data_IF_750676861457
#
_entry.id   IF_750676861457
#
_cell.length_a   1.000
_cell.length_b   1.000
_cell.length_c   1.000
_cell.angle_alpha   90.00
_cell.angle_beta   90.00
_cell.angle_gamma   90.00
#
_symmetry.space_group_name_H-M   'P 1'
#
loop_
_entity.id
_entity.type
_entity.pdbx_description
1 polymer ?
#
# COMPACT_ATOMS: atom_id res chain seq x y z
N UNK A 1 13.40 38.93 24.77
CA UNK A 1 12.86 40.72 24.71
C UNK A 1 14.04 41.63 25.68
N UNK A 2 15.34 41.72 25.17
CA UNK A 2 16.23 42.87 25.96
C UNK A 2 17.16 42.83 24.93
N UNK A 3 17.34 43.68 23.41
CA UNK A 3 18.01 43.92 22.70
C UNK A 3 17.86 44.99 22.12
N UNK A 4 17.56 46.01 22.15
CA UNK A 4 17.25 47.34 21.41
C UNK A 4 17.23 48.57 22.17
N UNK A 5 17.92 48.66 23.02
CA UNK A 5 17.79 49.87 23.84
C UNK A 5 19.34 50.91 23.70
N UNK A 6 19.88 50.44 22.91
CA UNK A 6 21.53 51.41 23.51
C UNK A 6 22.12 51.70 21.86
N UNK A 7 21.39 51.97 21.01
CA UNK A 7 22.42 52.86 19.95
C UNK A 7 21.60 54.11 19.23
N UNK A 8 20.85 55.00 20.11
CA UNK A 8 20.36 56.03 20.10
C UNK A 8 21.13 57.32 20.74
N UNK A 9 21.79 57.20 20.73
CA UNK A 9 23.00 58.36 21.55
C UNK A 9 24.72 58.46 21.29
N UNK A 10 24.44 58.99 20.41
CA UNK A 10 26.16 59.57 19.95
C UNK A 10 26.21 60.44 18.61
N UNK A 11 25.59 61.39 18.22
CA UNK A 11 26.60 62.14 17.13
C UNK A 11 25.57 63.15 17.17
N UNK A 12 25.17 64.28 17.65
CA UNK A 12 24.92 65.66 17.76
C UNK A 12 26.13 66.58 17.92
N UNK A 13 27.03 67.12 17.59
CA UNK A 13 28.00 68.16 17.98
C UNK A 13 27.48 69.42 16.35
N UNK A 14 27.35 70.75 16.56
CA UNK A 14 27.19 71.71 15.64
C UNK A 14 28.49 72.50 15.01
N UNK A 15 28.58 72.60 13.90
CA UNK A 15 29.49 72.87 12.96
C UNK A 15 28.74 73.98 13.06
N UNK A 16 29.27 75.26 13.82
CA UNK A 16 28.43 76.53 13.51
C UNK A 16 29.69 77.33 12.41
N UNK A 17 29.15 78.07 11.29
CA UNK A 17 30.34 78.59 10.73
C UNK A 17 29.56 79.60 9.98
N UNK A 18 29.23 80.79 10.04
CA UNK A 18 29.39 82.28 9.59
C UNK A 18 28.14 82.14 8.08
N UNK A 19 27.32 82.94 8.18
CA UNK A 19 26.67 83.50 8.14
C UNK A 19 26.59 85.53 8.01
N UNK A 20 27.30 86.17 7.65
CA UNK A 20 27.31 87.43 7.71
C UNK A 20 25.86 87.75 6.93
N UNK A 21 25.05 88.14 7.30
CA UNK A 21 23.58 88.68 6.77
C UNK A 21 23.70 90.34 7.60
N UNK A 22 23.61 91.27 6.78
CA UNK A 22 23.52 92.69 6.83
C UNK A 22 21.88 92.78 7.58
N UNK A 23 21.91 93.29 8.43
CA UNK A 23 20.78 93.32 9.53
C UNK A 23 20.09 94.02 9.07
N UNK A 24 18.50 93.93 8.16
CA UNK A 24 17.41 94.94 8.43
C UNK A 24 16.64 93.87 9.11
N UNK A 25 16.25 94.60 9.86
CA UNK A 25 15.57 94.51 11.01
C UNK A 25 14.08 93.59 10.40
N UNK A 26 14.04 91.73 10.33
CA UNK A 26 12.83 91.70 10.05
C UNK A 26 12.01 90.98 11.11
N UNK A 27 10.92 91.71 10.93
CA UNK A 27 9.87 90.85 11.39
C UNK A 27 9.56 89.43 11.32
N UNK A 28 8.92 88.71 12.49
CA UNK A 28 8.89 87.59 12.29
C UNK A 28 8.12 87.01 11.13
N UNK A 29 8.24 86.15 10.20
CA UNK A 29 7.52 85.49 8.89
C UNK A 29 6.41 85.13 9.42
N UNK A 30 6.16 84.66 10.67
CA UNK A 30 5.10 83.61 11.00
C UNK A 30 3.79 84.91 11.27
N UNK A 31 4.18 85.98 11.84
CA UNK A 31 3.18 87.39 12.21
C UNK A 31 1.84 87.21 10.89
N UNK A 32 0.51 87.54 11.63
CA UNK A 32 -0.46 87.95 10.60
C UNK A 32 0.10 89.14 9.83
N UNK A 33 0.40 88.78 8.39
CA UNK A 33 0.80 89.78 7.41
C UNK A 33 0.19 91.24 7.75
N UNK A 34 0.75 92.23 8.44
CA UNK A 34 0.44 93.83 8.40
C UNK A 34 0.25 94.27 7.01
N UNK A 35 -0.95 94.96 6.67
CA UNK A 35 -0.86 95.39 5.13
C UNK A 35 -0.06 96.37 4.87
N UNK A 36 1.28 95.76 4.32
CA UNK A 36 2.76 96.96 3.96
C UNK A 36 2.05 98.57 3.71
N UNK A 37 2.56 98.78 3.54
CA UNK A 37 2.50 100.83 3.41
C UNK A 37 1.90 100.45 1.40
N UNK A 38 3.23 99.93 0.92
CA UNK A 38 3.01 99.34 -0.60
C UNK A 38 1.49 98.99 -0.85
N UNK A 39 1.10 97.54 -0.17
CA UNK A 39 -0.17 97.29 -0.09
C UNK A 39 -1.79 98.08 -0.44
N UNK A 40 -1.59 99.17 0.86
CA UNK A 40 -2.13 100.02 0.95
C UNK A 40 -2.68 101.39 -0.32
N UNK A 41 -0.96 101.33 -0.82
CA UNK A 41 -0.79 101.79 -1.90
C UNK A 41 -1.64 101.25 -3.01
N UNK A 42 -1.29 100.10 -3.31
CA UNK A 42 -1.90 99.51 -4.70
C UNK A 42 -3.24 98.97 -4.28
N UNK A 43 -4.26 99.12 -2.88
CA UNK A 43 -5.66 99.25 -2.94
C UNK A 43 -5.86 100.47 -3.32
N UNK A 44 -5.67 101.08 -3.29
CA UNK A 44 -6.04 102.98 -3.49
C UNK A 44 -6.05 103.16 -4.63
N UNK A 45 -4.74 102.29 -5.79
CA UNK A 45 -4.54 102.60 -6.94
C UNK A 45 -5.62 102.10 -7.72
N UNK A 46 -6.24 100.55 -6.86
CA UNK A 46 -7.46 99.95 -7.49
C UNK A 46 -8.42 100.58 -7.19
N UNK A 47 -9.05 101.14 -6.36
CA UNK A 47 -9.74 101.85 -5.75
C UNK A 47 -10.27 103.29 -6.45
N UNK A 48 -9.55 103.58 -6.91
CA UNK A 48 -9.42 104.86 -8.24
C UNK A 48 -9.26 104.63 -9.34
N UNK A 49 -8.97 103.11 -9.57
CA UNK A 49 -9.34 102.93 -11.15
C UNK A 49 -7.74 103.54 -12.10
N UNK A 50 -6.74 103.92 -11.09
CA UNK A 50 -5.66 104.51 -11.91
C UNK A 50 -4.66 102.73 -12.08
N UNK A 51 -5.47 101.79 -11.37
CA UNK A 51 -4.48 100.54 -11.82
C UNK A 51 -5.61 99.27 -12.05
N UNK A 52 -5.40 98.33 -12.99
CA UNK A 52 -6.23 97.90 -13.36
C UNK A 52 -6.24 96.50 -12.71
N UNK A 53 -7.17 95.61 -11.87
CA UNK A 53 -6.46 94.20 -11.41
C UNK A 53 -5.63 93.39 -12.07
N UNK A 54 -6.04 93.16 -13.67
CA UNK A 54 -5.12 92.38 -14.83
C UNK A 54 -3.91 93.36 -14.52
N UNK A 55 -3.81 94.31 -14.33
CA UNK A 55 -2.50 94.85 -14.08
C UNK A 55 -1.07 94.44 -13.07
N UNK A 56 -2.11 93.86 -11.76
CA UNK A 56 -1.31 93.32 -11.03
C UNK A 56 -1.06 91.94 -10.88
N UNK A 57 -2.20 91.53 -11.63
CA UNK A 57 -2.16 89.80 -11.79
C UNK A 57 -1.23 89.35 -12.88
N UNK A 58 -0.85 90.52 -13.84
CA UNK A 58 0.40 90.04 -14.48
C UNK A 58 1.87 89.84 -13.95
N UNK A 59 2.01 89.07 -12.87
CA UNK A 59 3.22 89.22 -12.46
C UNK A 59 4.27 88.56 -13.21
N UNK A 60 5.40 88.62 -13.84
CA UNK A 60 5.89 87.92 -14.47
C UNK A 60 6.63 86.45 -13.89
N UNK A 61 6.84 85.63 -15.20
CA UNK A 61 6.93 83.94 -14.49
C UNK A 61 7.72 84.04 -13.03
N UNK A 62 7.35 82.87 -12.44
CA UNK A 62 8.10 83.11 -10.78
C UNK A 62 9.71 83.35 -11.38
N UNK A 63 10.28 83.53 -10.28
CA UNK A 63 11.11 83.65 -10.17
C UNK A 63 12.44 82.21 -10.29
N UNK A 64 13.43 81.77 -11.12
CA UNK A 64 13.63 80.50 -12.05
C UNK A 64 13.75 79.92 -10.40
N UNK A 65 14.63 80.60 -9.16
CA UNK A 65 14.38 79.64 -7.92
C UNK A 65 13.00 79.40 -7.25
N UNK A 66 11.79 79.38 -7.62
CA UNK A 66 10.99 79.38 -6.88
C UNK A 66 10.19 77.93 -8.13
N UNK A 67 11.12 77.89 -9.11
CA UNK A 67 10.73 76.73 -10.20
C UNK A 67 11.58 75.73 -9.40
N UNK A 68 12.45 75.81 -9.03
CA UNK A 68 13.44 74.72 -8.50
C UNK A 68 12.90 74.13 -7.01
N UNK A 69 12.57 75.32 -6.40
CA UNK A 69 11.87 75.00 -5.06
C UNK A 69 10.81 73.98 -5.51
N UNK A 70 10.04 74.01 -5.82
CA UNK A 70 9.18 73.65 -6.61
C UNK A 70 9.16 72.25 -7.08
N UNK A 71 10.17 72.35 -7.93
CA UNK A 71 10.65 70.67 -8.24
C UNK A 71 11.29 69.54 -7.32
N UNK A 72 12.03 70.43 -5.98
CA UNK A 72 12.58 70.09 -4.45
C UNK A 72 11.76 69.27 -4.13
N UNK A 73 10.21 70.27 -4.23
CA UNK A 73 9.41 69.90 -3.22
C UNK A 73 8.04 68.51 -3.74
N UNK A 74 8.53 68.68 -5.28
CA UNK A 74 7.53 67.21 -6.05
C UNK A 74 8.67 66.12 -5.78
N UNK A 75 10.27 66.21 -6.07
CA UNK A 75 11.37 65.22 -5.69
C UNK A 75 10.84 64.84 -4.33
N UNK A 76 10.52 65.84 -3.25
CA UNK A 76 10.60 64.93 -1.91
C UNK A 76 9.10 64.66 -1.84
N UNK A 77 7.99 64.97 -2.37
CA UNK A 77 6.78 64.47 -2.46
C UNK A 77 7.00 63.14 -3.18
N UNK A 78 7.31 62.59 -3.76
CA UNK A 78 7.57 61.29 -4.49
C UNK A 78 8.53 60.26 -3.94
N UNK A 79 9.77 60.95 -2.86
CA UNK A 79 10.22 60.01 -2.38
C UNK A 79 9.41 59.96 -1.02
N UNK A 80 8.63 60.47 -0.25
CA UNK A 80 7.92 60.06 0.49
C UNK A 80 7.19 59.03 0.35
N UNK A 81 6.07 59.43 -0.63
CA UNK A 81 5.62 58.59 -1.44
C UNK A 81 6.32 56.64 -1.72
N UNK A 82 7.01 56.69 -1.71
CA UNK A 82 8.05 55.89 -2.68
C UNK A 82 8.04 55.13 -1.32
N UNK A 83 8.68 55.79 -0.16
CA UNK A 83 9.06 55.32 1.18
C UNK A 83 7.55 54.44 1.60
N UNK A 84 6.43 55.19 1.66
CA UNK A 84 5.15 54.63 2.37
C UNK A 84 4.80 53.69 1.28
N UNK A 85 5.13 53.51 -0.31
CA UNK A 85 4.92 52.05 -0.60
C UNK A 85 5.99 51.13 -0.54
N UNK A 86 7.45 50.96 -0.32
CA UNK A 86 8.04 50.41 0.36
C UNK A 86 8.07 49.83 1.51
N UNK A 87 7.02 50.57 2.65
CA UNK A 87 6.47 50.17 3.72
C UNK A 87 5.74 48.85 3.64
N UNK A 88 4.58 49.53 2.86
CA UNK A 88 3.57 48.89 2.78
C UNK A 88 4.10 47.47 1.80
N UNK A 89 5.01 47.49 0.81
CA UNK A 89 5.15 46.29 0.38
C UNK A 89 6.03 44.95 1.27
N UNK A 90 6.74 45.39 2.52
CA UNK A 90 7.18 45.22 3.65
C UNK A 90 6.38 44.48 4.44
N UNK A 91 5.38 45.01 4.63
CA UNK A 91 4.27 44.85 5.59
C UNK A 91 3.54 43.50 5.02
N UNK A 92 3.26 43.76 3.34
CA UNK A 92 2.61 42.32 3.06
C UNK A 92 3.29 40.98 2.46
N UNK A 93 4.79 41.52 2.50
CA UNK A 93 5.59 40.05 2.07
C UNK A 93 5.68 39.69 4.17
N UNK A 94 5.93 40.40 5.05
CA UNK A 94 5.51 39.96 6.37
C UNK A 94 4.34 38.91 6.27
N UNK A 95 3.10 39.15 5.82
CA UNK A 95 1.80 38.92 5.98
C UNK A 95 1.55 37.16 4.83
N UNK A 96 2.67 37.51 4.18
CA UNK A 96 2.91 36.64 3.39
C UNK A 96 3.36 35.56 3.84
N UNK A 97 4.83 35.55 4.32
CA UNK A 97 5.59 35.09 5.13
C UNK A 97 5.06 34.69 6.48
N UNK A 98 3.79 35.07 6.61
CA UNK A 98 3.39 34.33 8.13
C UNK A 98 2.25 33.75 8.06
N UNK A 99 1.80 34.05 6.72
CA UNK A 99 0.30 33.48 6.43
C UNK A 99 0.00 31.57 6.65
N UNK A 100 1.13 31.31 6.61
CA UNK A 100 0.94 29.31 6.82
C UNK A 100 0.93 29.16 8.32
N UNK A 101 0.63 30.10 9.78
CA UNK A 101 0.37 30.39 10.83
C UNK A 101 -0.85 30.81 11.34
N UNK A 102 -0.81 31.90 10.38
CA UNK A 102 -1.76 32.69 10.96
C UNK A 102 -2.96 32.90 10.07
N UNK A 103 -3.14 32.55 9.08
CA UNK A 103 -4.40 32.58 7.76
C UNK A 103 -5.59 31.36 7.95
N UNK A 104 -6.75 30.62 8.16
CA UNK A 104 -7.45 30.07 8.76
C UNK A 104 -7.36 29.15 7.55
N UNK A 105 -6.97 29.70 6.42
CA UNK A 105 -7.14 28.43 5.46
C UNK A 105 -6.38 27.75 5.42
N UNK A 106 -4.52 27.66 5.20
CA UNK A 106 -3.68 26.70 5.79
C UNK A 106 -3.62 26.32 7.04
N UNK A 107 -4.20 26.78 8.13
CA UNK A 107 -3.94 26.45 9.35
C UNK A 107 -5.34 25.03 9.22
N UNK A 108 -6.45 25.25 8.84
CA UNK A 108 -7.29 24.20 8.17
C UNK A 108 -7.13 23.37 7.21
N UNK A 109 -6.08 23.31 6.86
CA UNK A 109 -5.76 22.07 5.55
C UNK A 109 -4.27 21.52 6.40
N UNK A 110 -3.82 22.09 7.43
CA UNK A 110 -2.58 21.51 8.35
C UNK A 110 -3.35 20.48 8.77
N UNK A 111 -4.63 21.44 9.93
CA UNK A 111 -5.36 20.50 11.22
C UNK A 111 -6.06 19.31 10.21
N UNK A 112 -6.85 19.76 9.21
CA UNK A 112 -7.18 18.34 8.22
C UNK A 112 -6.15 17.54 7.92
N UNK A 113 -4.85 17.14 7.44
CA UNK A 113 -3.81 16.23 7.34
C UNK A 113 -3.71 15.87 8.69
N UNK A 114 -3.43 16.48 9.70
CA UNK A 114 -2.96 16.16 10.76
C UNK A 114 -4.23 15.21 11.77
N UNK A 115 -5.28 15.44 11.08
CA UNK A 115 -6.59 14.24 11.79
C UNK A 115 -6.85 13.66 10.79
N UNK A 116 -6.73 13.30 9.46
CA UNK A 116 -6.55 12.51 8.63
C UNK A 116 -5.59 11.28 9.21
N UNK A 117 -4.16 12.03 9.35
CA UNK A 117 -3.37 11.04 9.76
C UNK A 117 -3.67 10.36 11.62
N UNK A 118 -4.28 10.80 12.33
CA UNK A 118 -4.74 10.49 13.60
C UNK A 118 -5.66 9.94 13.30
N UNK A 119 -6.84 9.80 12.73
CA UNK A 119 -8.07 8.79 12.25
C UNK A 119 -7.32 7.52 11.90
N UNK A 120 -6.02 7.32 10.50
CA UNK A 120 -5.50 6.43 10.31
C UNK A 120 -4.47 5.39 11.40
N UNK A 121 -4.20 6.49 12.30
CA UNK A 121 -3.43 5.53 13.39
C UNK A 121 -4.45 5.35 14.31
N UNK A 122 -5.68 5.64 14.82
CA UNK A 122 -6.67 5.32 15.99
C UNK A 122 -7.33 3.68 14.45
N UNK A 123 -7.34 3.58 13.50
CA UNK A 123 -7.56 2.48 12.48
C UNK A 123 -6.57 1.34 13.00
N UNK A 124 -5.31 1.18 12.32
CA UNK A 124 -4.10 0.65 12.66
C UNK A 124 -4.14 -0.12 14.31
N UNK A 125 -4.53 0.98 15.17
CA UNK A 125 -4.82 0.68 16.46
C UNK A 125 -5.64 -0.33 17.02
N UNK A 126 -6.83 -0.12 16.19
CA UNK A 126 -7.97 -0.64 16.26
C UNK A 126 -7.60 -2.42 15.38
N UNK A 127 -6.83 -2.45 14.62
CA UNK A 127 -6.91 -3.93 13.74
C UNK A 127 -5.55 -4.49 14.44
N UNK A 128 -4.33 -3.73 15.41
CA UNK A 128 -3.25 -4.28 16.11
C UNK A 128 -4.34 -5.01 17.13
N UNK A 129 -5.25 -4.28 17.89
CA UNK A 129 -6.30 -4.99 18.74
C UNK A 129 -6.75 -6.07 18.37
N UNK A 130 -7.27 -6.27 17.57
CA UNK A 130 -8.61 -7.31 16.29
C UNK A 130 -7.02 -8.32 16.51
N UNK A 131 -6.54 -7.98 15.83
CA UNK A 131 -5.26 -9.24 15.84
C UNK A 131 -4.70 -9.96 16.83
N UNK A 132 -4.71 -9.16 18.12
CA UNK A 132 -3.93 -9.50 19.22
C UNK A 132 -5.46 -10.48 19.65
N UNK A 133 -6.49 -9.79 19.29
CA UNK A 133 -7.51 -10.55 20.06
C UNK A 133 -7.75 -12.12 19.39
N UNK A 134 -7.61 -12.44 18.15
CA UNK A 134 -7.45 -13.60 17.15
C UNK A 134 -6.57 -14.06 17.35
N UNK A 135 -5.22 -13.81 17.71
CA UNK A 135 -3.99 -14.43 18.19
C UNK A 135 -4.12 -14.87 19.37
N UNK A 136 -4.85 -14.42 20.47
CA UNK A 136 -5.36 -14.73 21.61
C UNK A 136 -6.00 -15.62 21.78
N UNK A 137 -7.36 -15.62 21.04
CA UNK A 137 -8.30 -16.32 21.17
C UNK A 137 -7.76 -17.52 20.51
N UNK A 138 -7.44 -18.34 21.53
CA UNK A 138 -6.79 -19.82 21.45
C UNK A 138 -7.73 -20.25 20.42
N UNK A 139 -6.92 -21.61 19.47
CA UNK A 139 -7.51 -22.88 19.37
C UNK A 139 -8.14 -23.44 20.48
N UNK A 140 -9.52 -22.52 21.58
CA UNK A 140 -9.82 -22.62 22.56
C UNK A 140 -11.14 -23.84 22.38
N UNK A 141 -11.12 -24.23 21.48
CA UNK A 141 -12.00 -25.17 20.94
C UNK A 141 -11.28 -26.53 21.42
N UNK A 142 -10.41 -26.76 21.84
CA UNK A 142 -9.75 -28.17 22.26
C UNK A 142 -8.70 -28.68 23.26
N UNK A 143 -8.26 -27.08 23.51
CA UNK A 143 -7.49 -27.74 24.98
C UNK A 143 -8.66 -27.13 25.96
N UNK A 144 -8.91 -27.82 26.65
CA UNK A 144 -10.08 -28.28 28.12
C UNK A 144 -8.75 -27.49 28.92
N UNK A 145 -9.19 -26.06 29.77
CA UNK A 145 -8.32 -25.96 31.20
C UNK A 145 -7.90 -26.70 31.92
N UNK A 146 -6.59 -27.69 31.71
CA UNK A 146 -6.58 -28.82 32.47
C UNK A 146 -5.95 -27.82 34.00
N UNK A 147 -6.31 -28.27 35.08
CA UNK A 147 -6.03 -26.76 36.25
C UNK A 147 -4.40 -27.88 36.63
N UNK A 148 -2.99 -26.78 36.38
CA UNK A 148 -2.18 -27.20 36.79
C UNK A 148 -1.76 -28.62 37.68
N UNK A 149 -2.45 -28.70 38.41
CA UNK A 149 -2.45 -30.12 40.10
C UNK A 149 -2.51 -31.32 38.88
N UNK A 150 -3.48 -31.83 37.23
CA UNK A 150 -3.80 -32.63 36.45
C UNK A 150 -2.30 -32.50 35.37
N UNK A 151 -1.36 -31.97 35.52
CA UNK A 151 -0.57 -31.47 34.33
C UNK A 151 0.44 -32.62 34.10
N UNK A 152 0.99 -33.02 35.47
CA UNK A 152 1.88 -34.36 35.75
C UNK A 152 1.02 -36.10 35.13
N UNK A 153 0.04 -35.54 35.62
CA UNK A 153 -0.72 -37.06 35.47
C UNK A 153 -1.30 -37.35 33.68
N UNK A 154 -1.70 -35.87 33.08
CA UNK A 154 -1.53 -35.82 31.71
C UNK A 154 -0.36 -35.94 31.07
N UNK A 155 0.53 -35.77 31.53
CA UNK A 155 1.67 -35.80 30.13
C UNK A 155 2.01 -37.12 30.85
N UNK A 156 2.18 -37.95 32.01
CA UNK A 156 2.53 -39.32 32.25
C UNK A 156 1.28 -40.57 31.31
N UNK A 157 -0.24 -40.10 31.05
CA UNK A 157 -1.26 -40.54 30.09
C UNK A 157 -0.88 -40.93 28.86
N UNK A 158 -0.67 -39.67 28.52
CA UNK A 158 0.08 -39.28 27.20
C UNK A 158 1.24 -40.05 26.55
N UNK A 159 2.10 -40.13 27.84
CA UNK A 159 3.31 -40.85 27.61
C UNK A 159 2.92 -42.59 27.33
N UNK A 160 1.74 -42.84 28.06
CA UNK A 160 1.57 -44.32 27.83
C UNK A 160 0.69 -44.44 26.40
N UNK A 161 -0.33 -43.64 26.33
CA UNK A 161 -0.72 -43.46 25.00
C UNK A 161 0.12 -43.52 23.95
N UNK A 162 1.10 -42.74 23.85
CA UNK A 162 1.96 -42.75 22.58
C UNK A 162 2.84 -44.06 22.26
N UNK A 163 3.46 -44.81 23.92
CA UNK A 163 3.64 -45.63 23.76
C UNK A 163 3.38 -47.15 23.32
N UNK A 164 1.79 -46.69 23.67
CA UNK A 164 0.68 -47.92 23.27
C UNK A 164 0.73 -47.85 22.24
N UNK A 165 0.80 -46.44 21.68
CA UNK A 165 -0.05 -46.54 20.10
C UNK A 165 1.32 -47.23 19.10
N UNK A 166 2.51 -46.61 19.66
CA UNK A 166 4.13 -47.09 18.54
C UNK A 166 3.67 -48.59 18.27
N UNK A 167 4.02 -49.43 19.91
CA UNK A 167 3.65 -50.82 19.57
C UNK A 167 2.55 -51.32 19.13
N UNK A 168 1.59 -50.57 19.11
CA UNK A 168 0.10 -51.49 18.05
C UNK A 168 0.58 -50.84 16.72
N UNK A 169 1.49 -49.73 15.93
CA UNK A 169 1.68 -49.80 15.41
C UNK A 169 3.27 -50.60 14.63
N UNK A 170 3.92 -51.04 15.82
CA UNK A 170 4.62 -51.98 15.15
C UNK A 170 4.27 -53.49 15.01
N UNK A 171 3.01 -54.03 15.67
CA UNK A 171 2.43 -55.42 15.43
C UNK A 171 1.55 -54.87 14.38
N UNK A 172 1.08 -54.14 14.15
CA UNK A 172 0.02 -54.04 12.72
C UNK A 172 0.69 -53.96 11.87
N UNK A 173 2.44 -53.49 11.51
CA UNK A 173 3.76 -53.70 10.68
C UNK A 173 4.03 -55.11 10.70
N UNK A 174 3.75 -55.86 11.86
CA UNK A 174 4.43 -57.31 11.60
C UNK A 174 3.12 -58.68 10.97
N UNK A 175 1.67 -57.64 11.26
CA UNK A 175 1.06 -58.54 10.90
C UNK A 175 1.22 -58.29 9.24
N UNK A 176 1.58 -57.29 8.68
CA UNK A 176 1.39 -56.76 7.14
C UNK A 176 2.41 -57.83 6.90
N UNK A 177 3.32 -57.77 7.56
CA UNK A 177 4.44 -58.10 6.68
C UNK A 177 4.84 -59.82 6.76
N UNK A 178 3.24 -60.24 7.19
CA UNK A 178 2.90 -61.97 7.08
C UNK A 178 3.22 -62.09 5.71
N UNK A 179 3.69 -63.20 4.97
CA UNK A 179 3.85 -62.81 3.50
C UNK A 179 2.32 -63.23 2.69
N UNK A 180 2.11 -61.83 2.09
CA UNK A 180 1.03 -61.50 0.97
C UNK A 180 0.10 -62.89 1.10
N UNK A 181 -0.62 -63.16 1.90
CA UNK A 181 -1.55 -63.75 1.78
C UNK A 181 -2.40 -64.36 0.70
N UNK A 182 -2.89 -62.87 -0.05
CA UNK A 182 -3.56 -63.03 -1.75
C UNK A 182 -2.97 -63.08 -2.64
N UNK A 183 -1.39 -63.23 -2.55
CA UNK A 183 -0.22 -63.36 -3.39
C UNK A 183 0.12 -65.48 -3.27
N UNK A 184 0.24 -65.75 -2.07
CA UNK A 184 0.30 -66.79 -1.97
C UNK A 184 -1.05 -68.02 -2.34
N UNK A 185 -2.85 -67.07 -1.74
CA UNK A 185 -3.52 -67.74 -2.72
C UNK A 185 -3.81 -67.52 -4.17
N UNK A 186 -3.34 -66.49 -4.63
CA UNK A 186 -3.40 -66.46 -6.01
C UNK A 186 -2.21 -67.21 -6.83
N UNK A 187 -1.41 -67.72 -6.24
CA UNK A 187 -0.11 -68.82 -6.46
C UNK A 187 -0.87 -69.80 -6.41
N UNK A 188 -1.70 -70.43 -5.37
CA UNK A 188 -2.35 -71.81 -5.19
C UNK A 188 -3.60 -72.50 -6.27
N UNK A 189 -4.24 -71.04 -6.24
CA UNK A 189 -5.27 -71.11 -7.25
C UNK A 189 -4.74 -71.03 -9.14
N UNK A 190 -3.40 -70.67 -8.95
CA UNK A 190 -2.94 -70.77 -10.60
C UNK A 190 -2.03 -72.05 -10.21
N UNK A 191 -2.01 -72.72 -9.36
CA UNK A 191 -1.48 -74.36 -9.50
C UNK A 191 -2.55 -75.32 -9.69
N UNK A 192 -3.82 -74.85 -8.56
CA UNK A 192 -4.46 -75.99 -8.89
C UNK A 192 -5.49 -75.87 -10.32
N UNK A 193 -5.90 -74.66 -10.89
CA UNK A 193 -6.25 -74.62 -12.54
C UNK A 193 -4.92 -75.22 -13.58
N UNK A 194 -3.91 -75.50 -13.30
CA UNK A 194 -2.69 -76.15 -13.66
C UNK A 194 -3.51 -77.99 -13.80
N UNK A 195 -3.46 -78.12 -12.09
CA UNK A 195 -3.87 -79.53 -11.79
C UNK A 195 -5.26 -80.26 -12.61
N UNK A 196 -5.90 -79.24 -12.68
CA UNK A 196 -7.38 -79.20 -13.29
C UNK A 196 -7.19 -79.61 -15.15
N UNK A 197 -6.68 -79.06 -15.38
CA UNK A 197 -6.14 -79.08 -16.83
C UNK A 197 -5.44 -80.27 -17.45
N UNK A 198 -4.63 -80.61 -16.78
CA UNK A 198 -3.43 -81.88 -16.62
C UNK A 198 -4.43 -83.41 -16.18
N UNK A 199 -5.63 -82.83 -15.28
CA UNK A 199 -6.59 -84.01 -14.90
C UNK A 199 -7.33 -84.10 -16.67
N UNK A 200 -7.70 -83.07 -17.13
CA UNK A 200 -8.82 -83.08 -18.29
C UNK A 200 -8.09 -83.66 -19.19
N UNK A 201 -6.77 -83.30 -19.28
CA UNK A 201 -5.55 -83.98 -20.53
C UNK A 201 -5.50 -85.69 -20.41
N UNK A 202 -5.40 -86.12 -18.35
CA UNK A 202 -5.40 -87.16 -18.74
C UNK A 202 -6.68 -87.99 -18.99
N UNK A 203 -7.87 -87.51 -18.33
CA UNK A 203 -9.08 -87.94 -18.89
C UNK A 203 -8.94 -87.81 -20.22
N UNK A 204 -8.74 -87.78 -21.46
CA UNK A 204 -8.80 -87.47 -22.33
C UNK A 204 -7.74 -88.63 -23.28
N UNK A 205 -6.34 -88.87 -23.01
CA UNK A 205 -5.97 -89.61 -23.21
C UNK A 205 -6.31 -91.22 -22.71
N UNK A 206 -7.17 -91.13 -21.64
CA UNK A 206 -7.76 -92.70 -21.01
C UNK A 206 -8.70 -92.79 -21.92
N UNK A 207 -9.39 -92.12 -22.76
CA UNK A 207 -10.66 -92.14 -23.58
C UNK A 207 -9.61 -92.45 -24.99
N UNK A 208 -8.84 -91.89 -25.28
CA UNK A 208 -8.73 -92.24 -26.69
C UNK A 208 -8.04 -93.54 -26.41
N UNK A 209 -7.45 -94.41 -25.68
CA UNK A 209 -6.71 -94.97 -24.83
C UNK A 209 -8.18 -96.25 -25.02
N UNK A 210 -9.23 -96.13 -24.62
CA UNK A 210 -10.64 -96.97 -24.83
C UNK A 210 -10.81 -97.04 -26.26
N UNK A 211 -10.98 -96.03 -26.88
CA UNK A 211 -11.62 -95.91 -27.97
C UNK A 211 -10.86 -96.80 -28.89
N UNK A 212 -9.22 -96.74 -29.18
CA UNK A 212 -7.71 -97.33 -29.38
C UNK A 212 -8.40 -98.70 -29.09
N UNK A 213 -8.58 -99.24 -27.64
CA UNK A 213 -9.16 -100.70 -27.57
C UNK A 213 -9.90 -101.53 -28.19
N UNK A 214 -11.01 -100.29 -28.64
CA UNK A 214 -12.46 -100.84 -28.97
C UNK A 214 -11.63 -101.55 -30.55
N UNK A 215 -11.36 -100.02 -31.27
CA UNK A 215 -11.18 -100.42 -32.44
C UNK A 215 -10.10 -101.65 -32.80
N UNK A 216 -9.70 -101.92 -31.94
CA UNK A 216 -8.33 -103.13 -31.93
C UNK A 216 -9.27 -104.51 -32.01
N UNK A 217 -10.23 -104.40 -30.61
CA UNK A 217 -10.93 -105.27 -30.71
C UNK A 217 -11.83 -105.67 -31.78
N UNK A 218 -12.63 -104.72 -32.21
CA UNK A 218 -13.65 -104.49 -34.11
C UNK A 218 -11.96 -105.14 -34.72
N UNK A 219 -11.55 -104.78 -34.99
CA UNK A 219 -10.39 -105.29 -36.04
C UNK A 219 -10.31 -106.80 -36.06
N UNK A 220 -9.79 -107.23 -34.66
CA UNK A 220 -9.75 -109.03 -34.41
C UNK A 220 -10.92 -109.53 -34.76
N UNK A 221 -12.29 -109.07 -34.20
CA UNK A 221 -13.07 -109.71 -34.23
C UNK A 221 -13.44 -109.68 -35.90
N UNK A 222 -13.94 -108.74 -36.54
CA UNK A 222 -13.82 -108.71 -38.07
C UNK A 222 -11.99 -109.12 -38.86
N UNK A 223 -11.53 -109.74 -38.32
CA UNK A 223 -10.48 -110.44 -38.64
C UNK A 223 -10.89 -112.23 -38.41
N UNK A 224 -11.30 -112.52 -37.56
CA UNK A 224 -12.18 -113.38 -37.16
C UNK A 224 -13.27 -113.98 -37.96
N UNK A 225 -14.35 -112.95 -38.19
CA UNK A 225 -15.70 -113.03 -39.01
C UNK A 225 -15.12 -113.09 -40.58
N UNK A 226 -14.26 -113.24 -40.96
CA UNK A 226 -13.42 -113.27 -42.27
C UNK A 226 -12.90 -114.41 -42.51
N UNK A 227 -12.48 -115.08 -41.41
CA UNK A 227 -11.81 -116.53 -41.34
C UNK A 227 -12.84 -117.32 -41.56
N UNK A 228 -14.12 -116.65 -41.20
CA UNK A 228 -15.16 -118.09 -40.60
C UNK A 228 -16.44 -117.44 -41.92
N UNK A 229 -16.29 -116.45 -42.99
CA UNK A 229 -16.88 -116.29 -43.93
C UNK A 229 -16.20 -117.06 -45.33
N UNK A 230 -14.72 -117.33 -45.06
CA UNK A 230 -13.98 -117.77 -45.99
C UNK A 230 -14.27 -119.28 -46.28
N UNK A 231 -14.28 -119.62 -45.07
CA UNK A 231 -14.72 -121.48 -44.45
C UNK A 231 -16.10 -121.77 -45.42
N UNK A 232 -16.90 -120.84 -45.10
CA UNK A 232 -18.43 -121.05 -45.68
C UNK A 232 -18.67 -121.02 -47.27
N UNK A 233 -17.82 -120.69 -48.23
CA UNK A 233 -17.73 -120.78 -49.52
C UNK A 233 -16.86 -121.84 -49.62
N UNK A 234 -15.89 -122.66 -48.98
CA UNK A 234 -15.55 -123.77 -49.37
C UNK A 234 -16.17 -125.42 -49.27
N UNK A 235 -17.38 -125.27 -48.66
CA UNK A 235 -18.25 -126.01 -48.20
C UNK A 235 -19.10 -126.20 -48.99
N UNK A 236 -20.02 -125.86 -49.87
CA UNK A 236 -21.01 -125.00 -50.38
C UNK A 236 -20.59 -125.84 -52.21
N UNK A 237 -18.97 -126.31 -52.45
CA UNK A 237 -19.33 -126.88 -53.69
C UNK A 237 -18.90 -128.37 -53.72
N UNK A 238 -18.85 -128.93 -52.52
CA UNK A 238 -18.61 -130.60 -52.34
C UNK A 238 -20.54 -131.35 -52.51
N UNK A 239 -21.91 -130.77 -52.58
CA UNK A 239 -22.77 -131.25 -52.47
C UNK A 239 -23.74 -131.24 -53.81
N UNK A 240 -23.41 -131.57 -55.09
CA UNK A 240 -24.48 -131.87 -56.24
C UNK A 240 -23.77 -132.64 -57.05
N UNK A 241 -22.74 -133.98 -56.89
CA UNK A 241 -23.27 -134.89 -57.74
C UNK A 241 -24.33 -136.22 -57.60
#
# INVERSE_FOLDING_TARGET
>A
MAAWGLLRKQRRAPLEERRTVCGTAGSNPWDPVQVTAAGLMLSRGLSSGALSQDTLDRCPKPAPCFVRFSETEQIANLQAEISQLNLEIEILKMEKDTADITNPFYLTQKSQALQAMNRHLEAVLKDKRALRQRLVKPLYEESLPIEAVFHRYVVEVLGLAMAFIEKLESHLATVRSIPDLPVAIKNMDSALAKMDLLVAETEDLANQILEWKEKQKETLNNSQTTAESDSWFRISSSISQ
#
